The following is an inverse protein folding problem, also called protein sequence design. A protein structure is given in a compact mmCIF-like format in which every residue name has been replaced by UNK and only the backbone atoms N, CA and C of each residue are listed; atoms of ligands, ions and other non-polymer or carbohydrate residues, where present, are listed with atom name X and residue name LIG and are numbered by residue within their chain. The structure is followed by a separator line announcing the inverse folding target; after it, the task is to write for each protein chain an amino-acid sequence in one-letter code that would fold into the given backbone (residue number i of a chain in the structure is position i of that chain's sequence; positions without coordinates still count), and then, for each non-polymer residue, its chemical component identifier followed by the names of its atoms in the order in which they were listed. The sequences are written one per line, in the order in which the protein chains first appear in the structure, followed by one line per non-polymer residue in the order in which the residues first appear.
data_IF_002292565025
#
_entry.id   IF_002292565025
#
_cell.length_a   1.000
_cell.length_b   1.000
_cell.length_c   1.000
_cell.angle_alpha   90.00
_cell.angle_beta   90.00
_cell.angle_gamma   90.00
#
_symmetry.space_group_name_H-M   'P 1'
#
loop_
_entity.id
_entity.type
_entity.pdbx_description
1 polymer ?
#
# COMPACT_ATOMS: atom_id res chain seq x y z
N UNK A 1 22.85 21.40 -15.62
CA UNK A 1 22.04 20.19 -15.65
C UNK A 1 22.52 18.95 -15.06
N UNK A 2 21.68 18.62 -14.11
CA UNK A 2 22.09 17.03 -12.89
C UNK A 2 21.41 15.91 -13.65
N UNK A 3 21.75 15.25 -14.65
CA UNK A 3 21.53 14.20 -15.04
C UNK A 3 20.37 13.19 -14.10
N UNK A 4 19.54 13.07 -13.90
CA UNK A 4 18.39 12.45 -13.32
C UNK A 4 18.95 10.92 -13.67
N UNK A 5 19.78 10.06 -13.07
CA UNK A 5 19.64 8.28 -13.60
C UNK A 5 18.69 7.84 -12.92
N UNK A 6 17.93 7.72 -14.04
CA UNK A 6 16.83 6.46 -13.63
C UNK A 6 16.96 5.70 -13.19
N UNK A 7 16.90 4.84 -12.11
CA UNK A 7 17.74 3.64 -12.16
C UNK A 7 16.61 2.58 -12.61
N UNK A 8 17.17 1.28 -12.94
CA UNK A 8 16.42 0.17 -13.55
C UNK A 8 15.66 -0.28 -11.78
N UNK A 9 14.70 -0.63 -12.44
CA UNK A 9 13.23 -1.51 -11.22
C UNK A 9 14.54 -2.74 -10.17
N UNK A 10 14.87 -3.31 -11.71
CA UNK A 10 16.04 -4.56 -11.29
C UNK A 10 17.35 -4.48 -10.70
N UNK A 11 17.86 -3.43 -11.07
CA UNK A 11 18.88 -2.70 -10.26
C UNK A 11 18.24 -1.68 -9.02
N UNK A 12 17.78 -1.47 -8.38
CA UNK A 12 17.39 -0.89 -7.46
C UNK A 12 16.84 -2.01 -6.41
N UNK A 13 16.32 -3.36 -6.42
CA UNK A 13 16.15 -4.61 -5.82
C UNK A 13 17.68 -4.98 -5.06
N UNK A 14 18.44 -5.55 -6.40
CA UNK A 14 19.77 -5.51 -5.97
C UNK A 14 20.39 -4.78 -4.73
N UNK A 15 20.88 -3.65 -5.10
CA UNK A 15 20.94 -2.46 -3.85
C UNK A 15 20.29 -2.33 -2.59
N UNK A 16 19.35 -3.28 -2.07
CA UNK A 16 18.67 -3.30 -0.55
C UNK A 16 19.43 -4.91 0.34
N UNK A 17 19.99 -5.54 -0.69
CA UNK A 17 21.34 -6.01 0.11
C UNK A 17 20.73 -7.37 1.01
N UNK A 18 19.64 -7.73 0.80
CA UNK A 18 19.04 -8.68 2.13
C UNK A 18 19.82 -10.14 1.69
N UNK A 19 19.96 -10.68 2.94
CA UNK A 19 20.53 -11.68 2.66
C UNK A 19 19.81 -13.09 3.48
N UNK A 20 19.69 -13.95 3.15
CA UNK A 20 18.88 -15.36 3.50
C UNK A 20 19.57 -15.94 4.75
N UNK A 21 19.39 -16.81 5.40
CA UNK A 21 19.86 -17.39 6.69
C UNK A 21 21.39 -17.81 5.92
N UNK A 22 22.07 -18.25 7.08
CA UNK A 22 23.42 -19.23 6.58
C UNK A 22 24.41 -18.26 5.36
N UNK A 23 23.97 -16.76 4.69
CA UNK A 23 24.41 -16.40 4.01
C UNK A 23 23.77 -16.23 2.96
N UNK A 24 22.58 -16.94 2.58
CA UNK A 24 21.75 -17.33 1.29
C UNK A 24 21.63 -16.01 0.32
N UNK A 25 22.39 -15.70 -1.03
CA UNK A 25 21.99 -14.36 -1.31
C UNK A 25 20.57 -14.06 -1.71
N UNK A 26 19.64 -14.91 -1.27
CA UNK A 26 18.17 -14.86 -1.67
C UNK A 26 17.34 -14.57 0.17
N UNK A 27 16.48 -13.72 0.38
CA UNK A 27 15.49 -13.57 1.72
C UNK A 27 14.80 -15.16 2.04
N UNK A 28 15.15 -15.53 3.33
CA UNK A 28 14.01 -16.67 3.46
C UNK A 28 13.23 -16.27 3.98
N UNK A 29 12.00 -17.31 3.18
CA UNK A 29 10.37 -17.07 3.23
C UNK A 29 10.37 -17.55 4.91
N UNK A 30 9.84 -16.40 5.87
CA UNK A 30 9.50 -16.92 7.08
C UNK A 30 8.03 -17.08 6.93
N UNK A 31 7.80 -18.10 8.08
CA UNK A 31 6.15 -18.79 8.10
C UNK A 31 6.01 -18.70 9.25
N UNK A 32 6.79 -18.04 10.34
CA UNK A 32 6.13 -17.39 11.79
C UNK A 32 5.10 -16.54 12.24
N UNK A 33 4.08 -16.97 12.63
CA UNK A 33 3.00 -15.74 12.75
C UNK A 33 3.66 -15.24 14.38
N UNK A 34 4.42 -15.92 15.11
CA UNK A 34 4.93 -15.31 16.61
C UNK A 34 6.25 -15.20 16.10
N UNK A 35 7.11 -14.34 17.27
CA UNK A 35 8.41 -14.08 17.37
C UNK A 35 8.96 -14.30 18.72
N UNK A 36 10.08 -14.81 18.91
CA UNK A 36 10.85 -14.71 20.79
C UNK A 36 11.66 -13.99 20.57
N UNK A 37 11.67 -13.53 22.15
CA UNK A 37 12.64 -12.31 22.92
C UNK A 37 13.90 -13.01 23.33
N UNK A 38 15.00 -12.24 23.33
CA UNK A 38 15.63 -12.53 24.22
C UNK A 38 16.01 -12.10 25.55
N UNK A 39 14.87 -11.33 25.24
CA UNK A 39 14.51 -10.26 27.38
C UNK A 39 13.50 -10.06 27.05
N UNK A 40 12.72 -9.14 28.19
CA UNK A 40 11.70 -8.44 28.61
C UNK A 40 12.35 -7.11 27.78
N UNK A 41 13.30 -6.84 28.38
CA UNK A 41 13.47 -5.36 27.96
C UNK A 41 13.36 -4.81 26.09
N UNK A 42 14.11 -6.50 25.19
CA UNK A 42 13.69 -5.92 23.67
C UNK A 42 12.67 -6.43 23.47
N UNK A 43 11.70 -7.50 24.36
CA UNK A 43 10.01 -7.15 23.92
C UNK A 43 9.71 -5.99 24.31
N UNK A 44 9.44 -5.47 25.19
CA UNK A 44 9.52 -3.50 25.61
C UNK A 44 9.55 -2.97 24.45
N UNK A 45 11.27 -2.86 24.08
CA UNK A 45 11.73 -2.21 23.04
C UNK A 45 11.23 -2.29 21.24
N UNK A 46 11.04 -3.48 21.39
CA UNK A 46 9.74 -4.19 20.28
C UNK A 46 8.90 -3.66 20.02
N UNK A 47 7.48 -3.64 21.02
CA UNK A 47 6.49 -2.85 21.55
C UNK A 47 6.35 -1.52 20.87
N UNK A 48 7.43 -0.64 21.24
CA UNK A 48 7.63 1.42 21.36
C UNK A 48 8.39 1.77 19.78
N UNK A 49 8.56 0.51 19.30
CA UNK A 49 8.98 0.51 17.59
C UNK A 49 10.85 1.02 17.55
N UNK A 50 11.51 0.69 19.05
CA UNK A 50 12.70 0.64 19.47
C UNK A 50 13.79 -0.34 19.07
N UNK A 51 13.34 -1.51 18.46
CA UNK A 51 14.01 -2.62 18.69
C UNK A 51 13.96 -3.23 16.28
N UNK A 52 15.26 -2.63 16.09
CA UNK A 52 15.50 -2.62 15.06
C UNK A 52 15.86 -4.32 14.42
N UNK A 53 15.52 -4.64 13.76
CA UNK A 53 15.16 -6.66 13.21
C UNK A 53 14.69 -7.38 14.21
N UNK A 54 13.66 -7.06 14.63
CA UNK A 54 13.00 -7.58 15.62
C UNK A 54 11.65 -7.65 15.34
N UNK A 55 10.66 -8.44 15.82
CA UNK A 55 9.18 -8.55 15.10
C UNK A 55 8.27 -8.96 16.19
N UNK A 56 7.26 -8.54 16.79
CA UNK A 56 5.95 -8.86 17.11
C UNK A 56 5.11 -10.13 16.86
N UNK A 57 4.54 -10.07 15.82
CA UNK A 57 3.48 -10.57 14.94
C UNK A 57 3.57 -10.76 13.97
N UNK A 58 3.51 -11.51 12.66
CA UNK A 58 3.14 -11.40 11.33
C UNK A 58 2.29 -10.50 10.90
N UNK A 59 0.91 -10.36 11.36
CA UNK A 59 -0.14 -9.45 11.08
C UNK A 59 0.84 -7.66 11.35
N UNK A 60 1.40 -7.32 12.09
CA UNK A 60 1.70 -6.17 11.92
C UNK A 60 3.36 -6.09 11.30
N UNK A 61 4.18 -7.16 10.75
CA UNK A 61 5.50 -7.36 10.39
C UNK A 61 5.45 -8.75 10.46
N UNK A 62 6.46 -8.97 9.16
CA UNK A 62 7.27 -9.98 9.52
C UNK A 62 8.49 -10.04 8.24
N UNK A 63 9.79 -10.63 8.56
CA UNK A 63 10.93 -10.22 7.36
C UNK A 63 10.50 -10.48 6.33
N UNK A 64 9.74 -11.07 5.49
CA UNK A 64 9.07 -11.37 4.41
C UNK A 64 8.23 -10.85 3.85
N UNK A 65 7.56 -9.98 5.08
CA UNK A 65 6.70 -8.84 3.94
C UNK A 65 7.45 -7.41 4.25
N UNK A 66 8.25 -7.27 5.16
CA UNK A 66 9.21 -6.00 4.82
C UNK A 66 9.82 -6.19 3.60
N UNK A 67 10.69 -7.43 3.50
CA UNK A 67 11.16 -7.43 2.57
C UNK A 67 10.33 -7.29 1.03
N UNK A 68 9.88 -7.80 1.21
CA UNK A 68 8.73 -7.77 -0.28
C UNK A 68 8.54 -5.95 -0.50
N UNK A 69 7.31 -5.46 0.99
CA UNK A 69 7.33 -3.96 1.05
C UNK A 69 8.64 -3.24 0.31
N UNK A 70 9.97 -3.45 0.83
CA UNK A 70 11.15 -2.64 0.55
C UNK A 70 11.38 -2.76 -1.15
N UNK A 71 11.23 -4.22 -1.71
CA UNK A 71 11.45 -4.54 -3.54
C UNK A 71 10.89 -3.74 -4.60
N UNK A 72 9.11 -4.07 -3.68
CA UNK A 72 8.56 -2.84 -4.05
C UNK A 72 8.86 -1.90 -4.26
N UNK A 73 8.74 -1.05 -3.11
CA UNK A 73 8.75 0.30 -2.91
C UNK A 73 10.32 1.23 -3.54
N UNK A 74 11.87 -0.05 -3.84
CA UNK A 74 12.39 0.27 -4.54
C UNK A 74 12.13 0.00 -6.18
N UNK A 75 10.92 -0.97 -6.52
CA UNK A 75 11.27 -0.99 -8.16
C UNK A 75 9.74 0.78 -8.41
N UNK A 76 9.04 0.55 -7.57
CA UNK A 76 8.21 2.01 -7.97
C UNK A 76 9.00 3.28 -7.73
N UNK A 77 9.70 3.12 -6.77
CA UNK A 77 10.84 4.45 -6.67
C UNK A 77 9.82 5.55 -5.86
N UNK A 78 9.08 5.15 -4.65
CA UNK A 78 8.94 5.33 -3.44
C UNK A 78 8.98 5.06 -2.78
N UNK A 79 9.11 6.04 -1.19
CA UNK A 79 9.58 5.89 -0.26
C UNK A 79 9.54 4.34 0.84
N UNK A 80 8.26 3.63 0.99
CA UNK A 80 8.01 2.64 1.44
C UNK A 80 6.58 2.42 0.34
N UNK A 81 6.58 0.60 0.78
CA UNK A 81 5.59 0.00 0.59
C UNK A 81 4.95 -0.70 1.69
N UNK A 82 3.83 -1.02 1.54
CA UNK A 82 3.06 -1.89 2.85
C UNK A 82 2.41 -3.19 1.86
N UNK A 83 2.12 -4.64 2.29
CA UNK A 83 1.69 -5.71 2.00
C UNK A 83 0.74 -5.98 2.51
N UNK A 84 -0.47 -6.16 1.71
CA UNK A 84 -1.74 -7.11 2.01
C UNK A 84 -2.07 -8.24 1.40
N UNK A 85 -3.16 -8.62 2.09
CA UNK A 85 -3.28 -9.83 1.70
C UNK A 85 -4.33 -10.05 0.19
N UNK A 86 -4.59 -9.09 0.13
CA UNK A 86 -5.30 -9.17 -1.58
C UNK A 86 -5.35 -7.35 -2.03
N UNK A 87 -5.75 -7.74 -3.40
CA UNK A 87 -5.55 -6.18 -3.74
C UNK A 87 -6.61 -5.25 -3.54
N UNK A 88 -8.11 -5.87 -2.97
CA UNK A 88 -8.75 -5.06 -2.34
C UNK A 88 -8.28 -4.63 -0.84
N UNK A 89 -7.77 -5.83 -0.64
CA UNK A 89 -7.08 -5.14 1.24
C UNK A 89 -6.41 -3.86 0.93
N UNK A 90 -5.47 -3.94 0.08
CA UNK A 90 -4.75 -2.71 -0.20
C UNK A 90 -5.51 -1.44 -0.58
N UNK A 91 -6.64 -1.53 -1.10
CA UNK A 91 -7.56 -0.15 -1.71
C UNK A 91 -7.94 0.39 -1.01
N UNK A 92 -8.66 -0.74 0.39
CA UNK A 92 -9.47 -0.62 1.02
C UNK A 92 -9.06 0.11 2.42
N UNK A 93 -7.81 -0.09 2.32
CA UNK A 93 -6.81 0.05 3.50
C UNK A 93 -6.45 1.69 3.11
N UNK A 94 -6.31 2.05 1.84
CA UNK A 94 -5.89 3.43 1.63
C UNK A 94 -6.69 4.35 2.28
N UNK A 95 -7.72 3.90 0.97
CA UNK A 95 -8.65 4.70 1.12
C UNK A 95 -9.87 5.03 2.59
N UNK A 96 -9.63 4.12 3.35
CA UNK A 96 -10.41 4.01 4.37
C UNK A 96 -9.37 4.82 6.14
N UNK A 97 -8.21 4.80 5.43
CA UNK A 97 -6.95 5.83 5.88
C UNK A 97 -6.94 7.37 5.63
N UNK A 98 -7.33 7.40 4.02
CA UNK A 98 -7.25 8.77 3.87
C UNK A 98 -8.97 9.91 3.94
N UNK A 99 -10.01 9.13 4.09
CA UNK A 99 -11.15 9.07 4.47
C UNK A 99 -12.15 9.10 5.24
N UNK A 100 -12.51 10.31 5.94
CA UNK A 100 -13.15 9.84 7.50
C UNK A 100 -14.69 10.56 7.26
N UNK A 101 -15.69 10.21 7.49
CA UNK A 101 -16.96 10.68 7.77
C UNK A 101 -17.24 11.67 7.44
N UNK A 102 -17.74 12.37 6.27
CA UNK A 102 -18.43 13.44 5.97
C UNK A 102 -17.60 13.45 4.37
N UNK A 103 -16.21 12.86 4.14
CA UNK A 103 -15.62 12.94 2.88
C UNK A 103 -16.16 12.72 1.75
N UNK A 104 -15.26 13.06 0.65
CA UNK A 104 -15.70 12.64 -0.56
C UNK A 104 -15.06 12.30 -1.27
N UNK A 105 -15.04 11.13 -2.37
CA UNK A 105 -14.00 10.75 -3.32
C UNK A 105 -14.68 10.94 -4.71
N UNK A 106 -13.72 11.29 -5.75
CA UNK A 106 -13.73 11.29 -7.16
C UNK A 106 -13.09 10.45 -7.67
N UNK A 107 -14.00 9.09 -8.26
CA UNK A 107 -13.79 8.02 -8.81
C UNK A 107 -13.96 7.69 -10.49
N UNK A 108 -12.83 6.90 -10.72
CA UNK A 108 -13.16 6.69 -12.50
C UNK A 108 -14.45 5.57 -12.70
N UNK A 109 -15.39 5.65 -12.97
CA UNK A 109 -16.63 4.43 -13.54
C UNK A 109 -15.98 4.10 -14.15
N UNK A 110 -14.99 3.41 -14.41
CA UNK A 110 -14.50 2.20 -14.95
C UNK A 110 -13.51 1.96 -14.72
N UNK A 111 -13.66 1.27 -13.41
CA UNK A 111 -12.90 0.64 -12.44
C UNK A 111 -13.15 -0.61 -11.57
N UNK A 112 -12.18 -1.28 -11.44
CA UNK A 112 -12.70 -2.99 -11.03
C UNK A 112 -13.73 -3.04 -10.07
N UNK A 113 -14.81 -3.77 -10.59
CA UNK A 113 -16.32 -4.10 -10.31
C UNK A 113 -16.07 -4.45 -8.31
N UNK A 114 -15.47 -5.09 -7.70
CA UNK A 114 -15.30 -4.74 -6.23
C UNK A 114 -14.80 -3.39 -5.99
N UNK A 115 -13.86 -2.61 -6.28
CA UNK A 115 -13.81 -1.85 -6.03
C UNK A 115 -14.75 -0.40 -6.12
N UNK A 116 -15.40 -0.66 -7.28
CA UNK A 116 -17.03 -0.01 -7.53
C UNK A 116 -18.30 -0.19 -6.62
N UNK A 117 -18.25 -1.87 -5.97
CA UNK A 117 -19.01 -1.82 -5.26
C UNK A 117 -18.72 -1.41 -3.66
N UNK A 118 -17.46 -1.35 -3.60
CA UNK A 118 -17.08 -1.23 -2.20
C UNK A 118 -17.47 0.28 -1.90
N UNK A 119 -16.88 1.30 -3.14
CA UNK A 119 -17.00 2.74 -3.47
C UNK A 119 -18.95 3.08 -3.41
N UNK A 120 -19.77 2.39 -3.89
CA UNK A 120 -20.93 2.26 -3.99
C UNK A 120 -21.83 1.85 -2.76
N UNK A 121 -21.76 1.09 -2.64
CA UNK A 121 -22.72 0.13 -1.49
C UNK A 121 -22.12 -0.10 0.36
N UNK A 122 -20.60 0.50 0.06
CA UNK A 122 -20.22 0.34 1.68
C UNK A 122 -19.41 1.61 1.99
N UNK A 123 -19.14 2.19 1.57
CA UNK A 123 -18.59 3.76 2.16
C UNK A 123 -19.61 4.83 2.20
N UNK A 124 -20.85 4.72 1.47
CA UNK A 124 -21.69 5.48 2.24
C UNK A 124 -22.46 5.05 3.63
N UNK A 125 -22.46 4.15 4.06
CA UNK A 125 -22.88 3.56 4.88
C UNK A 125 -21.56 4.11 6.16
N UNK A 126 -20.46 4.79 6.21
CA UNK A 126 -19.69 5.02 6.73
C UNK A 126 -19.71 7.00 6.53
N UNK A 127 -20.80 7.22 5.80
CA UNK A 127 -20.85 8.59 5.39
C UNK A 127 -19.89 9.02 4.54
N UNK A 128 -19.18 8.31 3.41
CA UNK A 128 -18.34 8.68 2.98
C UNK A 128 -19.01 8.72 1.39
N UNK A 129 -19.13 9.95 0.49
CA UNK A 129 -19.67 10.16 -0.61
C UNK A 129 -18.59 9.79 -2.01
N UNK A 130 -19.03 9.00 -2.79
CA UNK A 130 -18.72 8.93 -4.54
C UNK A 130 -19.46 9.48 -5.33
N UNK A 131 -18.40 10.22 -6.30
CA UNK A 131 -18.73 10.67 -7.62
C UNK A 131 -18.10 9.83 -8.44
N UNK A 132 -18.94 9.50 -9.41
CA UNK A 132 -18.10 8.68 -10.82
C UNK A 132 -18.36 9.32 -11.81
N UNK A 133 -17.06 9.43 -12.50
CA UNK A 133 -16.61 10.61 -13.68
C UNK A 133 -15.94 9.40 -14.77
N UNK A 134 -16.30 10.59 -15.79
CA UNK A 134 -15.51 10.27 -16.92
C UNK A 134 -13.91 10.77 -16.76
N UNK A 135 -13.13 9.53 -16.45
CA UNK A 135 -11.67 10.53 -15.54
C UNK A 135 -10.86 11.09 -17.22
N UNK A 136 -11.38 10.28 -18.55
CA UNK A 136 -10.51 11.27 -19.67
C UNK A 136 -11.21 12.89 -19.86
N UNK A 137 -12.37 13.05 -19.41
CA UNK A 137 -12.52 14.35 -18.99
C UNK A 137 -11.88 15.08 -18.05
N UNK A 138 -11.10 16.10 -18.24
CA UNK A 138 -10.65 16.74 -16.88
C UNK A 138 -12.04 17.59 -16.74
N UNK A 139 -12.76 18.08 -17.38
CA UNK A 139 -13.66 19.01 -16.78
C UNK A 139 -14.66 18.15 -16.19
N UNK A 140 -14.81 16.85 -16.71
CA UNK A 140 -15.91 16.13 -15.58
C UNK A 140 -15.33 15.94 -14.27
N UNK A 141 -13.81 15.71 -14.14
CA UNK A 141 -13.14 15.30 -12.75
C UNK A 141 -13.09 16.73 -12.09
N UNK A 142 -12.75 17.82 -12.46
CA UNK A 142 -12.69 18.99 -12.19
C UNK A 142 -14.31 19.43 -11.10
N UNK A 143 -15.11 19.66 -12.49
CA UNK A 143 -17.05 19.83 -11.70
C UNK A 143 -17.37 19.05 -10.96
N UNK A 144 -16.79 17.68 -10.34
CA UNK A 144 -16.70 16.78 -9.22
C UNK A 144 -16.14 17.26 -8.10
N UNK A 145 -15.49 17.74 -8.21
CA UNK A 145 -14.40 18.03 -6.87
C UNK A 145 -15.06 19.18 -6.21
N UNK A 146 -14.95 18.35 -4.97
CA UNK A 146 -16.11 19.87 -3.87
C UNK A 146 -14.78 19.88 -2.80
N UNK A 147 -15.00 20.79 -1.54
CA UNK A 147 -14.15 20.86 -0.23
C UNK A 147 -14.61 19.55 0.43
N UNK A 148 -15.55 18.55 0.19
CA UNK A 148 -14.70 17.18 1.02
C UNK A 148 -14.29 16.48 0.41
N UNK A 149 -13.37 17.02 -0.66
CA UNK A 149 -12.90 16.07 -1.68
C UNK A 149 -11.30 15.39 -1.02
N UNK A 150 -11.08 14.30 -0.90
CA UNK A 150 -9.95 13.92 -0.32
C UNK A 150 -9.20 13.01 -1.18
N UNK A 151 -10.09 12.03 -2.24
CA UNK A 151 -9.44 11.47 -3.04
C UNK A 151 -9.59 10.99 -4.17
N UNK A 152 -9.28 11.22 -5.31
CA UNK A 152 -9.26 11.27 -6.95
C UNK A 152 -8.83 9.34 -6.84
N UNK A 153 -9.60 8.87 -7.65
CA UNK A 153 -9.10 7.49 -7.57
C UNK A 153 -9.66 6.85 -9.28
N UNK A 154 -8.36 6.24 -9.59
CA UNK A 154 -8.64 5.76 -10.79
C UNK A 154 -7.65 4.67 -11.08
N UNK A 155 -7.83 3.93 -11.99
CA UNK A 155 -7.07 2.83 -12.48
C UNK A 155 -5.92 2.65 -13.79
N UNK A 156 -4.83 2.88 -14.03
CA UNK A 156 -4.37 3.08 -15.06
C UNK A 156 -4.51 2.13 -16.22
N UNK A 157 -4.83 0.56 -15.93
CA UNK A 157 -5.62 -0.53 -16.61
C UNK A 157 -6.69 -0.77 -16.04
N UNK A 158 -8.22 -0.56 -16.67
CA UNK A 158 -8.95 -1.18 -15.99
C UNK A 158 -9.59 -2.63 -15.87
N UNK A 159 -10.03 -3.55 -15.33
CA UNK A 159 -10.71 -4.45 -15.26
C UNK A 159 -12.67 -4.63 -16.14
N UNK A 160 -12.58 -4.94 -16.88
CA UNK A 160 -12.00 -5.77 -18.27
C UNK A 160 -11.71 -4.92 -19.38
N UNK A 161 -11.46 -3.56 -19.22
CA UNK A 161 -11.72 -2.91 -20.23
C UNK A 161 -10.22 -2.72 -20.58
N UNK A 162 -9.16 -2.68 -20.15
CA UNK A 162 -7.93 -2.77 -20.73
C UNK A 162 -7.34 -1.10 -21.35
#
# INVERSE_FOLDING_TARGET
MTKIIIMKPADSIQDLQYFGEFGGINPSISDSSTYTFLSAKTMFDTFEGNADGCYLYSRHSSPSNLYLGEALAAMEGTETSNVSASGMGAITAVLMQLCAAGDHIVSSRTIYGGTYAFLKNFTPKLNIKTSFVDITSLKSVEDAITSQTKVLYCESVSNPLL
#
